data_IF_118109207800
#
_entry.id   IF_118109207800
#
_cell.length_a   1.000
_cell.length_b   1.000
_cell.length_c   1.000
_cell.angle_alpha   90.00
_cell.angle_beta   90.00
_cell.angle_gamma   90.00
#
_symmetry.space_group_name_H-M   'P 1'
#
loop_
_entity.id
_entity.type
_entity.pdbx_description
1 polymer ?
#
# COMPACT_ATOMS: atom_id res chain seq x y z
N UNK A 1 7.95 51.31 17.21
CA UNK A 1 8.03 49.54 16.81
C UNK A 1 6.85 48.92 16.77
N UNK A 2 6.42 48.41 15.86
CA UNK A 2 4.82 47.49 16.03
C UNK A 2 5.11 46.02 16.61
N UNK A 3 4.74 45.52 17.26
CA UNK A 3 4.84 44.44 18.28
C UNK A 3 4.53 43.37 17.34
N UNK A 4 5.62 42.38 16.83
CA UNK A 4 4.92 41.37 16.23
C UNK A 4 5.08 40.15 16.91
N UNK A 5 5.15 40.18 17.74
CA UNK A 5 5.70 39.09 19.04
C UNK A 5 4.53 37.43 18.89
N UNK A 6 3.14 38.54 18.99
CA UNK A 6 2.08 37.24 18.66
C UNK A 6 1.82 36.84 17.44
N UNK A 7 2.41 37.23 16.42
CA UNK A 7 2.20 37.58 15.29
C UNK A 7 3.58 36.30 14.89
N UNK A 8 4.76 36.45 14.91
CA UNK A 8 5.77 35.44 14.90
C UNK A 8 5.50 34.55 15.97
N UNK A 9 5.07 34.17 16.82
CA UNK A 9 4.66 32.84 17.80
C UNK A 9 3.81 32.06 16.80
N UNK A 10 2.99 32.50 16.35
CA UNK A 10 1.40 32.62 15.24
C UNK A 10 2.03 31.52 14.14
N UNK A 11 2.67 32.73 13.58
CA UNK A 11 3.63 31.70 12.49
C UNK A 11 4.93 30.58 12.76
N UNK A 12 5.21 30.94 13.88
CA UNK A 12 6.01 29.55 14.10
C UNK A 12 5.31 28.08 14.79
N UNK A 13 3.85 28.57 15.45
CA UNK A 13 3.12 27.86 15.61
C UNK A 13 2.40 26.82 14.41
N UNK A 14 1.79 27.13 13.59
CA UNK A 14 1.26 27.35 12.09
C UNK A 14 2.31 26.17 10.99
N UNK A 15 3.88 26.76 11.33
CA UNK A 15 5.32 25.92 10.47
C UNK A 15 5.16 24.55 11.54
N UNK A 16 5.07 24.65 12.99
CA UNK A 16 5.36 23.65 13.50
C UNK A 16 4.57 22.58 13.15
N UNK A 17 3.02 22.93 13.30
CA UNK A 17 1.87 22.12 12.98
C UNK A 17 1.98 21.38 11.84
N UNK A 18 1.88 22.21 10.52
CA UNK A 18 2.22 21.57 9.32
C UNK A 18 3.65 20.72 9.16
N UNK A 19 5.01 20.97 9.78
CA UNK A 19 6.11 20.36 9.66
C UNK A 19 5.40 18.86 10.36
N UNK A 20 4.74 18.83 11.66
CA UNK A 20 4.47 17.41 12.45
C UNK A 20 3.34 16.60 11.32
N UNK A 21 2.65 17.59 10.71
CA UNK A 21 1.55 17.24 9.09
C UNK A 21 2.32 15.88 8.38
N UNK A 22 3.36 17.21 7.86
CA UNK A 22 4.24 16.15 6.68
C UNK A 22 5.08 15.08 7.10
N UNK A 23 5.42 15.23 8.40
CA UNK A 23 6.29 14.22 9.05
C UNK A 23 5.24 13.21 8.88
N UNK A 24 4.27 13.15 9.69
CA UNK A 24 3.37 12.05 9.76
C UNK A 24 2.91 11.49 8.34
N UNK A 25 2.56 12.19 7.32
CA UNK A 25 2.31 11.92 6.28
C UNK A 25 3.38 10.97 5.36
N UNK A 26 5.02 11.30 5.17
CA UNK A 26 5.58 10.90 5.18
C UNK A 26 5.79 9.29 5.96
N UNK A 27 5.86 9.06 7.29
CA UNK A 27 5.64 7.55 7.68
C UNK A 27 4.53 7.39 6.87
N UNK A 28 3.66 7.71 6.85
CA UNK A 28 2.24 6.71 6.34
C UNK A 28 2.63 5.86 4.98
N UNK A 29 2.64 7.12 3.88
CA UNK A 29 3.50 6.27 2.71
C UNK A 29 4.88 5.28 2.58
N UNK A 30 5.61 6.04 3.28
CA UNK A 30 6.75 4.52 3.60
C UNK A 30 6.19 3.19 4.14
N UNK A 31 5.13 3.34 5.32
CA UNK A 31 4.85 1.99 5.59
C UNK A 31 3.90 1.54 4.92
N UNK A 32 3.22 2.13 4.16
CA UNK A 32 2.33 1.47 2.67
C UNK A 32 3.18 0.90 1.88
N UNK A 33 4.21 1.59 1.49
CA UNK A 33 4.85 0.91 0.32
C UNK A 33 6.02 -0.24 0.69
N UNK A 34 6.43 0.08 2.24
CA UNK A 34 6.61 -1.41 2.82
C UNK A 34 6.16 -2.44 2.78
N UNK A 35 4.99 -1.88 3.30
CA UNK A 35 4.20 -3.40 3.50
C UNK A 35 3.45 -4.07 1.94
N UNK A 36 3.41 -3.34 0.82
CA UNK A 36 2.66 -3.44 -0.06
C UNK A 36 4.23 -4.16 -1.12
N UNK A 37 5.47 -4.16 -1.05
CA UNK A 37 6.46 -4.63 -1.26
C UNK A 37 6.25 -6.00 -0.72
N UNK A 38 6.21 -6.40 0.26
CA UNK A 38 6.23 -7.45 1.52
C UNK A 38 5.08 -8.21 0.78
N UNK A 39 3.88 -7.78 1.13
CA UNK A 39 3.07 -8.50 0.55
C UNK A 39 3.50 -9.18 -0.89
N UNK A 40 3.92 -8.25 -2.14
CA UNK A 40 3.80 -8.71 -3.44
C UNK A 40 4.65 -10.27 -3.61
N UNK A 41 5.88 -10.09 -2.23
CA UNK A 41 6.79 -11.42 -2.65
C UNK A 41 5.88 -12.63 -2.63
N UNK A 42 4.88 -13.06 -1.11
CA UNK A 42 4.80 -13.88 -0.97
C UNK A 42 3.16 -13.95 -1.97
N UNK A 43 2.60 -13.63 -2.32
CA UNK A 43 1.37 -13.17 -3.60
C UNK A 43 2.11 -13.81 -4.87
N UNK A 44 3.24 -13.16 -5.75
CA UNK A 44 4.20 -13.73 -6.60
C UNK A 44 4.30 -15.16 -6.80
N UNK A 45 4.56 -15.84 -5.16
CA UNK A 45 5.13 -17.38 -4.79
C UNK A 45 3.89 -17.80 -5.15
N UNK A 46 2.37 -17.31 -4.66
CA UNK A 46 1.24 -17.89 -5.01
C UNK A 46 1.01 -18.04 -6.33
N UNK A 47 0.83 -17.32 -6.88
CA UNK A 47 1.09 -17.02 -8.78
C UNK A 47 1.61 -17.84 -9.33
N UNK A 48 3.01 -17.89 -8.79
CA UNK A 48 4.04 -18.51 -9.22
C UNK A 48 3.64 -20.27 -9.23
N UNK A 49 3.06 -20.95 -8.58
CA UNK A 49 2.87 -22.02 -8.11
C UNK A 49 1.60 -22.17 -8.07
N UNK A 50 0.60 -21.57 -8.53
CA UNK A 50 -0.40 -22.13 -8.86
C UNK A 50 -0.66 -22.48 -10.57
N UNK A 51 0.30 -21.39 -11.13
CA UNK A 51 0.61 -21.62 -12.65
C UNK A 51 0.97 -22.84 -12.74
N UNK A 52 1.94 -23.11 -11.98
CA UNK A 52 3.01 -24.68 -12.16
C UNK A 52 1.59 -25.75 -12.22
N UNK A 53 0.74 -25.62 -11.19
CA UNK A 53 -0.22 -26.70 -10.91
C UNK A 53 -0.94 -26.39 -12.32
N UNK A 54 -1.40 -25.51 -12.66
CA UNK A 54 -2.34 -25.63 -13.89
C UNK A 54 -1.98 -26.42 -15.07
N UNK A 55 -0.31 -26.62 -14.94
CA UNK A 55 0.87 -27.13 -16.00
C UNK A 55 0.50 -28.71 -15.62
N UNK A 56 -0.19 -29.15 -14.53
CA UNK A 56 0.19 -30.45 -13.99
C UNK A 56 -1.07 -31.43 -14.08
N UNK A 57 -1.34 -32.24 -14.43
CA UNK A 57 -2.57 -33.40 -14.15
C UNK A 57 -3.09 -33.22 -13.19
N UNK A 58 -4.41 -32.39 -13.56
CA UNK A 58 -5.31 -31.89 -12.41
C UNK A 58 -6.81 -32.24 -12.93
N UNK A 59 -7.40 -33.30 -11.74
CA UNK A 59 -8.75 -33.74 -11.93
C UNK A 59 -9.86 -32.01 -12.27
N UNK A 60 -11.18 -32.19 -12.29
CA UNK A 60 -11.98 -31.02 -12.71
C UNK A 60 -11.94 -30.09 -10.92
N UNK A 61 -12.49 -31.04 -10.29
CA UNK A 61 -12.64 -30.15 -8.97
C UNK A 61 -11.29 -29.04 -8.69
N UNK A 62 -10.00 -30.09 -8.59
CA UNK A 62 -8.62 -29.08 -8.56
C UNK A 62 -8.60 -28.17 -9.81
N UNK A 63 -8.71 -28.06 -10.59
CA UNK A 63 -9.07 -27.28 -11.60
C UNK A 63 -10.20 -25.79 -11.21
N UNK A 64 -11.03 -26.30 -10.71
CA UNK A 64 -11.90 -25.00 -10.35
C UNK A 64 -10.82 -24.43 -8.98
N UNK A 65 -10.58 -25.02 -7.98
CA UNK A 65 -9.85 -24.57 -6.97
C UNK A 65 -8.73 -23.51 -7.43
N UNK A 66 -7.58 -24.40 -8.19
CA UNK A 66 -6.50 -23.40 -8.82
C UNK A 66 -6.90 -22.04 -9.40
N UNK A 67 -7.94 -22.43 -10.22
CA UNK A 67 -8.56 -21.34 -11.29
C UNK A 67 -8.91 -20.02 -10.44
N UNK A 68 -9.84 -20.44 -9.07
CA UNK A 68 -10.38 -19.22 -8.11
C UNK A 68 -9.12 -19.17 -7.17
N UNK A 69 -8.03 -19.80 -6.76
CA UNK A 69 -6.76 -19.30 -6.27
C UNK A 69 -6.25 -18.04 -7.15
N UNK A 70 -6.19 -18.34 -8.61
CA UNK A 70 -5.65 -17.76 -9.45
C UNK A 70 -6.24 -16.20 -9.42
N UNK A 71 -7.45 -16.21 -9.47
CA UNK A 71 -8.52 -15.06 -9.71
C UNK A 71 -8.39 -14.59 -8.33
N UNK A 72 -8.13 -15.01 -7.18
CA UNK A 72 -8.06 -14.01 -6.00
C UNK A 72 -7.21 -13.83 -5.59
N UNK A 73 -6.06 -14.33 -6.49
CA UNK A 73 -4.73 -13.75 -6.10
C UNK A 73 -4.28 -12.49 -6.89
N UNK A 74 -4.95 -12.51 -8.23
CA UNK A 74 -4.96 -11.20 -9.01
C UNK A 74 -5.78 -9.78 -8.12
N UNK A 75 -7.25 -10.54 -7.81
CA UNK A 75 -7.74 -9.57 -7.35
C UNK A 75 -7.20 -8.63 -5.79
N UNK A 76 -6.59 -9.91 -5.06
CA UNK A 76 -5.86 -8.89 -3.79
C UNK A 76 -4.62 -8.07 -4.23
N UNK A 77 -3.73 -8.23 -5.53
CA UNK A 77 -3.22 -7.83 -5.99
C UNK A 77 -3.65 -6.15 -6.17
N UNK A 78 -4.66 -6.38 -6.78
CA UNK A 78 -5.54 -4.93 -7.11
C UNK A 78 -6.08 -4.07 -6.33
N UNK A 79 -5.92 -4.83 -5.40
CA UNK A 79 -6.61 -4.02 -3.57
C UNK A 79 -5.68 -3.58 -3.40
N UNK A 80 -4.14 -4.42 -3.25
CA UNK A 80 -2.79 -3.94 -2.62
C UNK A 80 -2.58 -2.35 -3.58
N UNK A 81 -2.84 -2.36 -4.84
CA UNK A 81 -1.95 -1.60 -5.69
C UNK A 81 -3.40 -0.12 -5.05
N UNK A 82 -4.65 -0.36 -5.55
CA UNK A 82 -5.78 1.14 -5.02
C UNK A 82 -5.17 1.60 -3.68
N UNK A 83 -4.82 0.80 -2.89
CA UNK A 83 -4.39 1.33 -1.55
C UNK A 83 -3.47 1.91 -1.64
N UNK A 84 -1.97 1.08 -2.26
CA UNK A 84 -0.94 2.08 -2.58
C UNK A 84 -1.10 3.51 -3.33
N UNK A 85 -1.70 3.15 -4.28
CA UNK A 85 -2.03 4.57 -5.10
C UNK A 85 -3.03 5.57 -4.49
N UNK A 86 -4.14 5.49 -3.58
CA UNK A 86 -4.65 6.19 -2.36
C UNK A 86 -3.42 7.07 -1.61
N UNK A 87 -2.72 6.33 -1.16
CA UNK A 87 -2.10 6.56 -0.12
C UNK A 87 -1.00 7.89 -0.56
N UNK A 88 -0.87 7.85 -1.87
CA UNK A 88 0.11 8.43 -2.29
C UNK A 88 -0.52 9.87 -2.96
N UNK A 89 -1.60 10.17 -3.39
CA UNK A 89 -2.96 11.10 -3.14
C UNK A 89 -2.96 11.86 -2.37
N UNK A 90 -3.00 11.31 -1.14
CA UNK A 90 -3.04 12.25 0.35
C UNK A 90 -2.17 12.79 0.94
N UNK A 91 -0.59 12.39 0.22
CA UNK A 91 1.02 12.84 0.83
C UNK A 91 1.36 14.34 0.03
#
# INVERSE_FOLDING_TARGET
>A
MRDITARKKYEAELKKARDEAEAANVAKTLFMANMSHELRTPMNGIMGFTELLKMSDLGEEQKEFVELISLSSRHLLEIINDILDFSKIEA
#
